data_IF_782442569235
#
_entry.id   IF_782442569235
#
_cell.length_a   1.000
_cell.length_b   1.000
_cell.length_c   1.000
_cell.angle_alpha   90.00
_cell.angle_beta   90.00
_cell.angle_gamma   90.00
#
_symmetry.space_group_name_H-M   'P 1'
#
loop_
_entity.id
_entity.type
_entity.pdbx_description
1 polymer ?
#
# COMPACT_ATOMS: atom_id res chain seq x y z
N UNK A 1 -0.67 -33.71 -7.12
CA UNK A 1 -1.87 -33.37 -8.00
C UNK A 1 -0.75 -32.23 -9.25
N UNK A 2 -1.64 -32.44 -10.31
CA UNK A 2 -0.83 -31.51 -11.49
C UNK A 2 -0.62 -30.15 -11.56
N UNK A 3 0.60 -30.59 -11.95
CA UNK A 3 1.38 -28.81 -11.75
C UNK A 3 0.46 -27.45 -12.63
N UNK A 4 -0.62 -28.11 -13.85
CA UNK A 4 -1.77 -27.50 -14.41
C UNK A 4 -2.89 -27.14 -13.03
N UNK A 5 -3.04 -27.78 -12.59
CA UNK A 5 -3.92 -27.64 -11.37
C UNK A 5 -3.87 -26.92 -10.37
N UNK A 6 -2.86 -26.89 -9.89
CA UNK A 6 -1.95 -25.62 -9.00
C UNK A 6 -1.66 -23.89 -9.81
N UNK A 7 -1.31 -24.22 -11.10
CA UNK A 7 -1.25 -23.19 -11.53
C UNK A 7 -2.99 -22.55 -11.64
N UNK A 8 -3.38 -22.82 -12.17
CA UNK A 8 -4.67 -22.47 -12.23
C UNK A 8 -5.48 -22.17 -10.87
N UNK A 9 -5.07 -22.26 -9.89
CA UNK A 9 -5.49 -21.80 -8.01
C UNK A 9 -5.23 -20.39 -7.85
N UNK A 10 -3.83 -20.57 -8.77
CA UNK A 10 -3.18 -18.73 -9.12
C UNK A 10 -3.51 -17.80 -9.61
N UNK A 11 -4.34 -18.23 -10.89
CA UNK A 11 -4.65 -17.53 -11.67
C UNK A 11 -5.74 -16.18 -11.97
N UNK A 12 -6.35 -16.57 -10.80
CA UNK A 12 -7.29 -15.07 -10.34
C UNK A 12 -6.44 -14.01 -10.11
N UNK A 13 -5.29 -14.20 -8.61
CA UNK A 13 -4.82 -13.37 -8.26
C UNK A 13 -3.79 -12.79 -9.64
N UNK A 14 -3.08 -13.69 -10.17
CA UNK A 14 -2.82 -13.16 -11.98
C UNK A 14 -3.12 -12.10 -12.18
N UNK A 15 -4.64 -12.40 -12.66
CA UNK A 15 -5.20 -11.52 -13.65
C UNK A 15 -5.67 -10.75 -12.43
N UNK A 16 -5.88 -10.20 -10.99
CA UNK A 16 -6.12 -9.03 -10.42
C UNK A 16 -4.88 -8.16 -10.81
N UNK A 17 -3.59 -8.74 -10.44
CA UNK A 17 -2.01 -8.24 -10.53
C UNK A 17 -2.18 -7.47 -12.44
N UNK A 18 -2.18 -8.56 -13.02
CA UNK A 18 -1.97 -7.81 -14.41
C UNK A 18 -3.14 -6.62 -14.75
N UNK A 19 -4.36 -6.65 -13.82
CA UNK A 19 -5.19 -5.78 -14.19
C UNK A 19 -4.44 -4.23 -13.54
N UNK A 20 -4.38 -4.56 -12.34
CA UNK A 20 -3.90 -3.46 -11.72
C UNK A 20 -2.65 -2.66 -12.52
N UNK A 21 -1.48 -3.31 -12.83
CA UNK A 21 -0.34 -2.96 -13.83
C UNK A 21 -0.78 -2.67 -15.06
N UNK A 22 -2.09 -3.36 -15.70
CA UNK A 22 -2.21 -2.36 -16.97
C UNK A 22 -3.25 -1.19 -16.87
N UNK A 23 -4.09 -1.36 -16.14
CA UNK A 23 -4.95 -0.66 -15.63
C UNK A 23 -5.99 -0.94 -16.81
N UNK A 24 -6.63 -2.08 -17.20
CA UNK A 24 -7.75 -2.35 -17.99
C UNK A 24 -8.15 -3.41 -17.86
N UNK A 25 -9.13 -4.13 -17.46
CA UNK A 25 -9.31 -5.53 -17.38
C UNK A 25 -8.88 -6.60 -19.03
N UNK A 26 -9.76 -6.11 -19.62
CA UNK A 26 -9.34 -6.35 -21.07
C UNK A 26 -7.84 -6.92 -20.95
N UNK A 27 -6.83 -5.71 -20.85
CA UNK A 27 -5.65 -6.11 -21.02
C UNK A 27 -4.67 -6.56 -20.46
N UNK A 28 -5.46 -6.57 -18.98
CA UNK A 28 -5.01 -7.50 -18.12
C UNK A 28 -5.10 -9.34 -17.70
N UNK A 29 -6.65 -9.30 -18.58
CA UNK A 29 -6.70 -10.80 -18.82
C UNK A 29 -5.38 -11.18 -19.97
N UNK A 30 -5.71 -10.52 -20.84
CA UNK A 30 -5.25 -10.75 -22.27
C UNK A 30 -3.57 -11.51 -21.82
N UNK A 31 -3.26 -10.40 -21.22
CA UNK A 31 -1.61 -10.80 -20.59
C UNK A 31 -1.34 -11.88 -19.97
N UNK A 32 -2.89 -12.17 -19.19
CA UNK A 32 -2.53 -13.15 -18.01
C UNK A 32 -2.45 -14.35 -18.80
N UNK A 33 -3.67 -14.38 -19.91
CA UNK A 33 -3.92 -15.22 -21.23
C UNK A 33 -2.77 -15.94 -21.84
N UNK A 34 -1.80 -14.84 -22.55
CA UNK A 34 -0.90 -14.89 -23.28
C UNK A 34 0.57 -15.37 -22.42
N UNK A 35 0.20 -15.42 -21.17
CA UNK A 35 1.52 -16.08 -20.19
C UNK A 35 1.27 -17.46 -20.16
N UNK A 36 0.25 -17.68 -20.00
CA UNK A 36 -0.55 -19.17 -20.00
C UNK A 36 -0.31 -20.04 -21.31
N UNK A 37 -0.39 -19.27 -22.32
CA UNK A 37 -0.18 -19.60 -23.63
C UNK A 37 1.33 -19.81 -23.66
N UNK A 38 2.03 -19.05 -23.28
CA UNK A 38 3.50 -18.98 -23.42
C UNK A 38 4.44 -20.60 -22.84
N UNK A 39 3.71 -20.46 -21.49
CA UNK A 39 3.83 -21.40 -20.57
C UNK A 39 3.68 -23.01 -21.47
N UNK A 40 2.57 -23.02 -22.26
CA UNK A 40 2.03 -24.15 -22.99
C UNK A 40 2.97 -24.61 -24.04
N UNK A 41 3.37 -23.58 -24.77
CA UNK A 41 4.64 -23.42 -25.74
C UNK A 41 5.71 -24.07 -25.42
N UNK A 42 6.20 -23.58 -24.05
CA UNK A 42 7.79 -23.51 -23.42
C UNK A 42 7.59 -23.68 -22.26
N UNK A 43 7.20 -25.24 -21.15
CA UNK A 43 7.17 -25.41 -20.31
C UNK A 43 8.56 -24.93 -19.29
N UNK A 44 9.68 -24.86 -20.11
CA UNK A 44 10.63 -24.40 -18.82
C UNK A 44 10.70 -22.76 -18.37
N UNK A 45 9.81 -22.13 -18.84
CA UNK A 45 8.91 -20.92 -18.24
C UNK A 45 8.27 -21.11 -16.66
N UNK A 46 8.36 -22.18 -16.74
CA UNK A 46 7.71 -22.81 -14.99
C UNK A 46 8.77 -23.03 -14.30
N UNK A 47 10.00 -22.70 -13.26
CA UNK A 47 10.82 -23.15 -12.48
C UNK A 47 10.04 -23.89 -11.32
N UNK A 48 10.09 -25.17 -11.50
CA UNK A 48 9.58 -26.24 -10.86
C UNK A 48 10.15 -26.61 -9.29
N UNK A 49 11.40 -25.56 -8.79
CA UNK A 49 11.47 -25.47 -7.58
C UNK A 49 10.80 -24.17 -6.90
N UNK A 50 10.34 -23.36 -7.52
CA UNK A 50 9.66 -22.48 -6.70
C UNK A 50 8.42 -22.99 -6.65
N UNK A 51 7.35 -21.97 -5.33
CA UNK A 51 5.89 -22.48 -5.33
C UNK A 51 5.58 -21.68 -6.73
N UNK A 52 4.44 -22.64 -7.18
CA UNK A 52 3.00 -22.58 -8.21
C UNK A 52 2.86 -20.85 -8.63
N UNK A 53 2.33 -20.46 -7.32
CA UNK A 53 2.33 -18.81 -7.70
C UNK A 53 3.45 -17.97 -7.93
N UNK A 54 5.04 -18.01 -7.37
CA UNK A 54 5.84 -17.41 -7.79
C UNK A 54 6.11 -17.70 -9.23
N UNK A 55 5.95 -18.83 -9.20
CA UNK A 55 6.69 -19.56 -10.51
C UNK A 55 5.89 -18.81 -11.81
N UNK A 56 4.55 -19.07 -11.50
CA UNK A 56 3.68 -18.24 -12.40
C UNK A 56 3.75 -17.06 -12.18
N UNK A 57 3.74 -15.85 -11.53
CA UNK A 57 4.55 -14.75 -11.95
C UNK A 57 5.65 -14.57 -12.20
N UNK A 58 6.76 -14.93 -12.10
CA UNK A 58 7.65 -14.92 -12.90
C UNK A 58 7.64 -15.04 -14.42
N UNK A 59 6.76 -16.41 -14.73
CA UNK A 59 6.41 -16.17 -15.98
C UNK A 59 5.86 -15.29 -16.86
N UNK A 60 4.92 -14.76 -16.25
CA UNK A 60 3.89 -13.38 -16.83
C UNK A 60 5.28 -12.10 -16.38
N UNK A 61 6.08 -12.09 -16.31
CA UNK A 61 6.95 -10.76 -16.12
C UNK A 61 8.10 -10.94 -16.92
N UNK A 62 8.10 -11.79 -17.41
CA UNK A 62 8.89 -12.77 -18.79
C UNK A 62 8.65 -12.33 -19.70
N UNK A 63 7.25 -12.60 -20.03
CA UNK A 63 6.45 -12.29 -21.03
C UNK A 63 6.06 -10.58 -20.82
N UNK A 64 5.35 -10.18 -19.61
CA UNK A 64 5.67 -8.53 -20.00
C UNK A 64 6.86 -7.98 -20.35
N UNK A 65 7.81 -7.99 -19.89
CA UNK A 65 9.12 -7.28 -20.58
C UNK A 65 9.32 -7.80 -22.08
N UNK A 66 9.43 -8.57 -22.58
CA UNK A 66 9.12 -9.36 -23.76
C UNK A 66 8.22 -8.54 -24.69
N UNK A 67 7.28 -8.12 -24.40
CA UNK A 67 6.25 -7.74 -24.96
C UNK A 67 5.71 -6.11 -24.91
N UNK A 68 6.05 -5.42 -24.12
CA UNK A 68 5.88 -4.23 -23.18
C UNK A 68 4.75 -4.11 -22.70
N UNK A 69 4.79 -2.92 -22.47
CA UNK A 69 3.10 -2.18 -21.46
C UNK A 69 2.36 -1.88 -22.81
N UNK A 70 1.18 -2.36 -23.33
CA UNK A 70 0.29 -1.61 -24.21
C UNK A 70 -0.61 -0.65 -23.20
N UNK A 71 -0.36 0.84 -23.11
CA UNK A 71 -1.37 1.95 -22.47
C UNK A 71 -2.20 1.14 -23.34
N UNK A 72 -3.41 0.60 -22.80
CA UNK A 72 -4.62 0.48 -22.77
C UNK A 72 -5.45 1.91 -23.22
N UNK A 73 -6.01 1.87 -24.76
CA UNK A 73 -6.68 2.63 -25.74
C UNK A 73 -7.99 3.54 -24.72
N UNK A 74 -8.41 2.97 -24.03
CA UNK A 74 -9.85 3.53 -23.52
C UNK A 74 -9.53 4.24 -22.52
N UNK A 75 -10.29 5.28 -22.43
CA UNK A 75 -10.15 6.45 -21.33
C UNK A 75 -11.07 5.58 -20.48
N UNK A 76 -10.12 4.97 -18.88
CA UNK A 76 -11.09 4.53 -17.53
C UNK A 76 -11.63 6.20 -17.29
N UNK A 77 -12.42 6.27 -16.86
CA UNK A 77 -13.17 7.44 -16.30
C UNK A 77 -13.26 7.24 -14.79
N UNK A 78 -12.77 8.02 -13.92
CA UNK A 78 -13.11 7.56 -12.36
C UNK A 78 -11.80 7.00 -11.58
N UNK A 79 -12.26 6.90 -10.62
CA UNK A 79 -11.02 6.27 -9.46
C UNK A 79 -9.71 5.83 -9.78
N UNK A 80 -10.20 4.99 -10.58
CA UNK A 80 -9.24 3.94 -11.23
C UNK A 80 -8.16 4.58 -12.11
N UNK A 81 -8.91 5.43 -12.94
CA UNK A 81 -7.76 6.47 -13.96
C UNK A 81 -6.97 7.01 -12.93
N UNK A 82 -7.45 7.55 -12.05
CA UNK A 82 -6.70 8.04 -11.53
C UNK A 82 -5.45 7.39 -10.80
N UNK A 83 -5.89 6.81 -10.44
CA UNK A 83 -4.74 5.50 -9.93
C UNK A 83 -4.08 5.12 -10.82
N UNK A 84 -4.44 4.33 -12.20
CA UNK A 84 -3.52 4.66 -13.15
C UNK A 84 -2.84 5.27 -13.16
N UNK A 85 -2.90 6.86 -13.92
CA UNK A 85 -2.12 7.89 -14.11
C UNK A 85 -1.30 7.77 -13.03
N UNK A 86 -1.26 8.08 -12.21
CA UNK A 86 0.04 7.85 -10.67
C UNK A 86 0.75 6.84 -11.10
N UNK A 87 0.54 5.62 -11.42
CA UNK A 87 1.21 4.54 -11.36
C UNK A 87 2.21 4.49 -12.95
N UNK A 88 1.45 5.33 -13.80
CA UNK A 88 2.39 5.38 -14.98
C UNK A 88 3.56 6.68 -14.91
N UNK A 89 3.01 7.24 -13.72
CA UNK A 89 4.37 8.42 -13.84
C UNK A 89 5.54 8.06 -12.98
N UNK A 90 5.24 6.52 -12.25
CA UNK A 90 6.25 5.80 -11.57
C UNK A 90 7.62 5.54 -11.96
N UNK A 91 8.82 5.35 -11.95
CA UNK A 91 9.91 5.35 -12.16
C UNK A 91 10.02 3.46 -12.73
N UNK A 92 10.64 3.22 -14.09
CA UNK A 92 10.22 1.71 -14.41
C UNK A 92 10.87 0.75 -13.37
N UNK A 93 9.86 -0.49 -13.32
CA UNK A 93 10.12 -1.41 -12.37
C UNK A 93 9.56 -1.08 -10.92
N UNK A 94 9.81 -0.10 -10.95
CA UNK A 94 8.89 0.45 -9.26
C UNK A 94 7.17 0.20 -9.28
N UNK A 95 6.51 0.12 -9.99
CA UNK A 95 5.52 0.29 -9.90
C UNK A 95 5.17 -1.75 -9.87
N UNK A 96 5.62 -2.10 -10.82
CA UNK A 96 5.42 -3.71 -10.50
C UNK A 96 6.16 -4.49 -9.35
N UNK A 97 7.00 -4.03 -8.92
CA UNK A 97 7.95 -4.05 -7.39
C UNK A 97 6.55 -3.86 -6.56
N UNK A 98 6.17 -2.62 -6.36
CA UNK A 98 5.10 -2.19 -5.62
C UNK A 98 3.72 -2.97 -5.56
N UNK A 99 3.04 -3.10 -6.89
CA UNK A 99 2.10 -4.00 -6.51
C UNK A 99 2.46 -5.78 -6.23
N UNK A 100 3.42 -5.73 -6.36
CA UNK A 100 3.36 -7.28 -6.11
C UNK A 100 3.71 -7.27 -4.57
N UNK A 101 4.66 -6.27 -3.89
CA UNK A 101 4.63 -6.23 -2.10
C UNK A 101 3.09 -5.66 -1.66
N UNK A 102 2.20 -5.16 -2.68
CA UNK A 102 1.42 -4.51 -1.68
C UNK A 102 -0.24 -4.93 -2.00
N UNK A 103 -0.32 -5.65 -3.44
CA UNK A 103 -1.44 -6.23 -4.10
C UNK A 103 -1.29 -7.47 -3.84
N UNK A 104 -0.52 -8.40 -3.83
CA UNK A 104 -0.09 -9.99 -3.86
C UNK A 104 0.98 -10.03 -2.62
N UNK A 105 1.21 -9.20 -2.11
CA UNK A 105 1.91 -9.90 -0.49
C UNK A 105 3.03 -10.39 -0.63
N UNK A 106 3.85 -10.31 -1.58
CA UNK A 106 5.23 -10.99 -1.93
C UNK A 106 6.18 -10.14 -1.08
N UNK A 107 7.07 -11.33 -0.48
CA UNK A 107 8.37 -10.72 -0.05
C UNK A 107 9.70 -10.39 -1.14
N UNK A 108 10.35 -9.87 -0.26
CA UNK A 108 11.50 -8.99 -0.67
C UNK A 108 12.38 -9.73 -1.85
N UNK A 109 12.63 -11.08 -1.41
CA UNK A 109 13.51 -12.09 -1.87
C UNK A 109 12.46 -12.91 -3.40
N UNK A 110 11.35 -12.79 -2.93
CA UNK A 110 10.34 -13.41 -3.79
C UNK A 110 9.70 -12.04 -5.46
N UNK A 111 9.74 -11.13 -4.79
CA UNK A 111 9.69 -10.10 -5.72
C UNK A 111 10.91 -9.57 -6.53
N UNK A 112 12.52 -10.38 -5.84
CA UNK A 112 13.42 -9.79 -6.81
C UNK A 112 13.53 -11.17 -7.41
N UNK A 113 12.87 -12.03 -7.51
CA UNK A 113 13.03 -13.75 -8.17
C UNK A 113 11.83 -13.19 -9.27
N UNK A 114 10.43 -12.69 -9.32
CA UNK A 114 9.84 -12.32 -10.02
C UNK A 114 10.54 -11.18 -11.26
N UNK A 115 11.04 -10.27 -10.89
CA UNK A 115 11.52 -9.00 -11.53
C UNK A 115 12.86 -9.44 -12.22
N UNK A 116 13.45 -10.27 -11.18
CA UNK A 116 14.84 -10.61 -11.72
C UNK A 116 15.49 -9.45 -11.85
N UNK A 117 16.04 -8.99 -10.48
CA UNK A 117 17.11 -8.14 -9.81
C UNK A 117 17.61 -8.86 -8.99
N UNK A 118 18.42 -8.10 -7.81
CA UNK A 118 19.15 -9.03 -6.78
C UNK A 118 18.23 -8.15 -5.67
N UNK A 119 18.20 -8.84 -4.53
CA UNK A 119 17.10 -8.68 -2.84
C UNK A 119 17.50 -7.08 -2.77
N UNK A 120 18.36 -6.56 -2.68
CA UNK A 120 19.01 -5.47 -2.47
C UNK A 120 18.08 -4.14 -3.14
N UNK A 121 18.07 -4.48 -5.00
CA UNK A 121 17.53 -3.98 -5.74
C UNK A 121 15.68 -3.83 -6.06
N UNK A 122 15.74 -4.65 -5.36
CA UNK A 122 13.70 -5.16 -5.07
C UNK A 122 13.42 -4.45 -3.94
N UNK A 123 14.45 -4.43 -2.93
CA UNK A 123 13.76 -3.39 -1.85
C UNK A 123 13.61 -1.95 -1.91
N UNK A 124 14.87 -1.66 -2.92
CA UNK A 124 15.29 -0.13 -3.11
C UNK A 124 13.93 0.18 -4.21
N UNK A 125 13.41 -0.66 -5.19
CA UNK A 125 12.48 -0.61 -5.99
C UNK A 125 10.91 0.13 -5.23
N UNK A 126 10.71 -0.82 -4.09
CA UNK A 126 9.97 -0.79 -3.77
C UNK A 126 9.76 0.46 -2.67
N UNK A 127 10.84 0.81 -2.34
CA UNK A 127 10.93 2.25 -1.57
C UNK A 127 10.81 3.62 -2.29
N UNK A 128 11.35 3.47 -3.49
CA UNK A 128 11.31 4.59 -4.63
C UNK A 128 9.57 4.47 -4.75
N UNK A 129 9.32 3.63 -5.06
CA UNK A 129 7.75 3.89 -5.33
C UNK A 129 6.93 4.22 -4.41
N UNK A 130 7.47 3.65 -3.11
CA UNK A 130 6.32 4.20 -1.91
C UNK A 130 7.10 6.18 -1.68
N UNK A 131 7.92 6.64 -2.19
CA UNK A 131 8.92 7.73 -2.27
C UNK A 131 8.12 8.41 -3.05
N UNK A 132 7.55 8.05 -4.63
CA UNK A 132 7.11 8.93 -5.58
C UNK A 132 5.67 8.73 -5.49
N UNK A 133 5.36 7.95 -4.90
CA UNK A 133 3.71 7.71 -4.58
C UNK A 133 3.00 8.58 -3.67
N UNK A 134 3.95 8.91 -2.43
CA UNK A 134 3.22 9.97 -1.48
C UNK A 134 3.50 11.12 -2.26
N UNK A 135 4.84 11.45 -2.93
CA UNK A 135 4.40 12.66 -3.58
C UNK A 135 3.79 13.38 -4.41
N UNK A 136 2.49 12.14 -5.03
CA UNK A 136 1.64 12.27 -5.75
C UNK A 136 -0.01 12.27 -5.52
N UNK A 137 0.11 11.68 -4.20
CA UNK A 137 -1.07 11.65 -3.28
C UNK A 137 -1.09 12.75 -2.52
N UNK A 138 -2.08 13.55 -2.37
CA UNK A 138 -2.70 14.99 -1.84
C UNK A 138 -3.54 14.29 -0.83
N UNK A 139 -3.80 14.90 0.52
CA UNK A 139 -4.62 14.11 1.43
C UNK A 139 -4.23 14.88 2.82
N UNK A 140 -5.77 14.99 3.06
CA UNK A 140 -6.23 15.06 4.83
C UNK A 140 -5.71 14.85 5.61
N UNK A 141 -4.86 15.33 6.54
CA UNK A 141 -4.02 14.50 7.90
C UNK A 141 -4.92 15.42 8.76
N UNK A 142 -5.64 13.96 9.67
CA UNK A 142 -5.67 14.64 11.53
C UNK A 142 -4.60 13.98 12.31
N UNK A 143 -3.94 15.03 12.96
CA UNK A 143 -3.24 14.18 14.14
C UNK A 143 -3.40 14.84 15.48
N UNK A 144 -3.59 13.51 16.56
CA UNK A 144 -4.04 13.21 17.81
C UNK A 144 -2.77 13.10 18.80
N UNK A 145 -2.15 14.08 18.92
CA UNK A 145 -0.83 14.52 19.53
C UNK A 145 -1.16 15.37 20.74
N UNK A 146 -1.06 15.16 22.31
CA UNK A 146 -0.93 16.09 23.17
C UNK A 146 0.90 17.02 23.27
N UNK A 147 1.79 16.22 23.10
CA UNK A 147 2.93 16.77 23.43
C UNK A 147 3.14 17.82 22.14
N UNK A 148 3.47 18.88 22.35
CA UNK A 148 3.60 20.01 21.04
C UNK A 148 4.43 20.09 20.34
N UNK A 149 5.45 19.38 21.00
CA UNK A 149 7.28 19.34 19.81
C UNK A 149 7.00 18.04 18.96
N UNK A 150 6.71 17.26 19.39
CA UNK A 150 5.89 15.52 18.17
C UNK A 150 5.16 16.21 17.52
N UNK A 151 3.95 17.34 18.20
CA UNK A 151 2.88 17.16 17.31
C UNK A 151 3.44 18.26 15.86
N UNK A 152 4.27 18.70 16.29
CA UNK A 152 4.60 19.68 15.42
C UNK A 152 6.20 19.31 14.31
N UNK A 153 6.58 18.43 14.96
CA UNK A 153 7.54 17.70 14.15
C UNK A 153 6.73 16.66 13.08
N UNK A 154 6.09 15.87 13.38
CA UNK A 154 4.57 15.22 12.92
C UNK A 154 4.14 16.29 11.79
N UNK A 155 3.55 16.88 11.86
CA UNK A 155 3.18 18.29 11.02
C UNK A 155 4.07 18.38 10.07
N UNK A 156 5.05 18.91 10.43
CA UNK A 156 6.20 19.66 9.50
C UNK A 156 6.74 18.55 8.32
N UNK A 157 6.71 17.11 8.93
CA UNK A 157 7.05 15.88 7.72
C UNK A 157 5.82 15.81 7.06
N UNK A 158 4.71 15.64 7.30
CA UNK A 158 2.91 15.23 6.62
C UNK A 158 3.18 16.65 5.61
N UNK A 159 3.39 18.00 6.20
CA UNK A 159 3.31 18.76 5.54
C UNK A 159 4.10 18.98 4.04
N UNK A 160 5.43 18.50 4.22
CA UNK A 160 6.80 18.34 3.58
C UNK A 160 6.60 17.22 2.40
N UNK A 161 5.71 16.64 2.96
CA UNK A 161 5.52 15.15 1.74
C UNK A 161 3.82 15.70 0.84
N UNK A 162 3.55 17.15 0.75
CA UNK A 162 2.25 17.58 0.48
C UNK A 162 1.28 16.77 0.90
N UNK A 163 0.95 16.76 2.23
CA UNK A 163 -0.23 16.69 2.67
C UNK A 163 -0.68 17.95 3.45
N UNK A 164 -2.27 18.03 3.54
CA UNK A 164 -2.73 19.34 4.51
C UNK A 164 -3.05 18.95 5.58
N UNK A 165 -2.56 19.40 6.49
CA UNK A 165 -3.01 19.12 8.14
C UNK A 165 -4.53 19.72 8.30
N UNK A 166 -5.55 19.05 8.88
CA UNK A 166 -6.69 19.45 9.16
C UNK A 166 -6.92 19.82 10.71
N UNK A 167 -5.77 19.64 11.33
CA UNK A 167 -5.66 20.31 12.54
C UNK A 167 -4.69 19.37 13.29
N UNK A 168 -4.42 19.45 14.64
CA UNK A 168 -3.94 18.61 15.75
C UNK A 168 -4.94 19.03 16.86
N UNK A 169 -5.27 17.36 17.60
CA UNK A 169 -6.32 17.06 18.43
C UNK A 169 -5.55 17.19 19.86
N UNK A 170 -5.44 17.72 20.90
CA UNK A 170 -4.22 16.88 22.01
C UNK A 170 -5.36 15.96 22.99
N UNK A 171 -6.58 16.02 23.13
CA UNK A 171 -7.10 15.52 23.86
C UNK A 171 -8.47 14.75 22.88
N UNK A 172 -8.99 13.00 23.11
CA UNK A 172 -10.13 12.95 22.68
C UNK A 172 -11.40 13.51 22.51
N UNK A 173 -11.81 14.29 23.39
CA UNK A 173 -13.28 15.59 22.64
C UNK A 173 -12.72 15.93 21.41
N UNK A 174 -11.49 17.00 21.46
CA UNK A 174 -10.94 17.63 20.73
C UNK A 174 -10.74 16.48 19.29
N UNK A 175 -10.45 15.19 19.54
CA UNK A 175 -9.61 15.01 18.32
C UNK A 175 -11.09 14.45 17.42
N UNK A 176 -12.08 14.66 18.11
CA UNK A 176 -13.58 14.01 17.70
C UNK A 176 -14.13 14.90 17.13
N UNK A 177 -14.34 15.72 17.63
CA UNK A 177 -14.83 17.26 17.20
C UNK A 177 -14.42 18.01 15.88
N UNK A 178 -12.98 17.52 16.17
CA UNK A 178 -12.11 17.89 14.54
C UNK A 178 -12.69 17.05 13.38
N UNK A 179 -12.26 15.65 13.51
CA UNK A 179 -12.56 14.93 12.98
C UNK A 179 -13.98 14.57 11.88
N UNK A 180 -14.94 15.20 13.00
CA UNK A 180 -16.22 15.25 12.46
C UNK A 180 -16.51 16.80 11.67
N UNK A 181 -15.90 17.64 12.20
CA UNK A 181 -16.13 18.83 11.82
C UNK A 181 -15.24 19.01 9.88
N UNK A 182 -14.23 18.39 10.06
CA UNK A 182 -13.49 18.24 8.90
C UNK A 182 -12.75 16.41 8.68
N UNK A 183 -13.26 15.92 8.09
CA UNK A 183 -13.14 14.30 8.02
C UNK A 183 -12.03 13.90 7.32
N UNK A 184 -11.18 14.10 7.77
CA UNK A 184 -9.71 13.27 7.28
C UNK A 184 -9.65 12.28 6.41
N UNK A 185 -8.53 12.14 5.42
CA UNK A 185 -8.56 11.16 5.00
C UNK A 185 -7.14 10.02 5.25
N UNK A 186 -6.58 10.09 6.31
CA UNK A 186 -5.63 9.35 7.25
C UNK A 186 -5.80 10.58 8.64
N UNK A 187 -5.63 9.10 9.71
CA UNK A 187 -4.91 9.92 11.31
C UNK A 187 -4.03 9.20 11.79
N UNK A 188 -3.01 9.96 12.13
CA UNK A 188 -2.10 9.73 13.38
C UNK A 188 -2.26 10.02 14.74
N UNK A 189 -2.22 9.15 15.28
CA UNK A 189 -2.21 9.08 16.76
C UNK A 189 -1.79 8.42 17.87
N UNK A 190 -1.61 9.43 19.06
CA UNK A 190 -0.84 8.89 20.30
C UNK A 190 -1.79 8.04 20.86
N UNK A 191 -1.47 7.35 21.10
CA UNK A 191 -2.73 6.16 22.55
C UNK A 191 -2.77 6.93 23.58
N UNK A 192 -1.84 7.92 24.54
CA UNK A 192 -2.18 8.87 25.58
C UNK A 192 -1.96 9.91 25.07
N UNK A 193 -2.87 10.57 25.51
CA UNK A 193 -3.49 12.04 25.35
C UNK A 193 -3.96 12.81 26.80
N UNK A 194 -3.47 13.65 26.66
CA UNK A 194 -4.39 14.98 27.65
C UNK A 194 -4.25 14.76 29.23
N UNK A 195 -4.77 15.28 29.88
CA UNK A 195 -6.28 14.46 30.14
C UNK A 195 -6.87 13.62 30.58
N UNK A 196 -5.07 12.23 30.45
CA UNK A 196 -5.51 11.12 30.95
C UNK A 196 -6.36 9.69 30.13
N UNK A 197 -6.92 11.01 28.49
CA UNK A 197 -7.73 9.47 27.81
C UNK A 197 -6.83 9.42 26.66
N UNK A 198 -7.50 8.34 25.89
CA UNK A 198 -7.01 7.50 25.00
C UNK A 198 -7.07 7.97 23.76
N UNK A 199 -6.28 8.11 23.21
CA UNK A 199 -6.42 8.14 21.41
C UNK A 199 -6.89 6.78 21.00
N UNK A 200 -6.81 5.96 21.59
CA UNK A 200 -7.09 4.62 20.44
C UNK A 200 -8.70 5.07 20.81
N UNK A 201 -9.52 5.55 21.97
CA UNK A 201 -10.83 5.63 21.83
C UNK A 201 -11.15 6.44 21.04
N UNK A 202 -10.69 7.74 20.87
CA UNK A 202 -10.87 8.78 19.86
C UNK A 202 -10.93 7.88 18.57
N UNK A 203 -9.78 7.57 18.26
CA UNK A 203 -9.99 6.98 16.85
C UNK A 203 -10.75 5.86 17.05
N UNK A 204 -11.48 5.16 17.57
CA UNK A 204 -12.27 3.89 17.75
C UNK A 204 -13.73 4.75 17.62
N UNK A 205 -13.78 5.37 18.22
CA UNK A 205 -14.94 6.42 17.44
C UNK A 205 -15.45 7.12 16.44
N UNK A 206 -14.01 7.53 16.36
CA UNK A 206 -14.00 8.02 14.54
C UNK A 206 -14.22 7.49 13.59
N UNK A 207 -13.78 5.99 13.66
CA UNK A 207 -13.72 4.35 12.72
C UNK A 207 -15.36 4.14 12.62
N UNK A 208 -16.33 4.18 13.65
CA UNK A 208 -17.45 3.34 13.66
C UNK A 208 -18.33 4.61 12.42
N UNK A 209 -18.43 5.50 12.45
CA UNK A 209 -18.87 6.54 11.52
C UNK A 209 -18.10 6.73 9.88
N UNK A 210 -16.83 6.52 9.79
CA UNK A 210 -15.51 6.32 9.11
C UNK A 210 -14.84 5.05 8.80
N UNK A 211 -14.84 3.77 8.71
CA UNK A 211 -14.31 2.86 9.02
C UNK A 211 -13.39 2.40 7.86
N UNK A 212 -13.25 3.30 6.97
CA UNK A 212 -12.49 3.51 5.94
C UNK A 212 -11.42 4.17 5.74
N UNK A 213 -11.24 5.06 6.79
CA UNK A 213 -9.96 5.74 7.46
C UNK A 213 -9.04 5.05 7.77
N UNK A 214 -7.52 5.05 7.12
CA UNK A 214 -6.35 4.46 7.42
C UNK A 214 -5.76 5.57 8.86
N UNK A 215 -5.34 4.32 9.77
CA UNK A 215 -4.86 5.36 11.11
C UNK A 215 -3.12 4.46 11.23
N UNK A 216 -2.63 5.01 11.78
CA UNK A 216 -1.25 5.20 12.23
C UNK A 216 -0.53 5.49 13.75
N UNK A 217 -0.54 4.48 13.93
CA UNK A 217 -0.46 4.68 16.10
C UNK A 217 1.15 5.09 15.96
N UNK A 218 1.40 6.58 16.57
CA UNK A 218 2.48 7.00 16.91
C UNK A 218 2.87 7.14 18.51
N UNK A 219 3.72 6.21 19.56
CA UNK A 219 3.56 6.16 20.74
C UNK A 219 4.99 5.51 21.31
N UNK A 220 5.37 6.23 22.73
CA UNK A 220 6.66 5.49 23.80
C UNK A 220 6.07 3.88 24.15
N UNK A 221 4.75 3.39 24.07
CA UNK A 221 4.52 2.26 24.74
C UNK A 221 3.51 1.11 23.95
N UNK A 222 4.20 0.90 22.55
CA UNK A 222 4.06 -0.07 21.54
C UNK A 222 3.21 -1.13 22.13
N UNK A 223 3.78 -2.11 23.12
CA UNK A 223 3.52 -3.27 23.60
C UNK A 223 1.67 -2.96 24.61
N UNK A 224 1.59 -1.91 24.34
CA UNK A 224 -0.11 -1.77 24.76
C UNK A 224 -1.17 -2.12 23.65
N UNK A 225 -0.48 -2.14 22.41
CA UNK A 225 -0.88 -2.05 21.26
C UNK A 225 -0.85 -3.27 20.81
N UNK A 226 0.06 -4.49 21.39
CA UNK A 226 0.75 -5.43 20.51
C UNK A 226 0.21 -6.68 21.42
N UNK A 227 -1.05 -6.71 22.23
CA UNK A 227 -1.13 -7.99 23.62
C UNK A 227 -1.68 -9.18 22.80
N UNK A 228 -1.99 -9.10 21.40
CA UNK A 228 -2.35 -10.46 20.46
C UNK A 228 -3.82 -10.91 20.91
N UNK A 229 -4.87 -10.26 22.20
CA UNK A 229 -6.16 -10.78 22.49
C UNK A 229 -7.02 -9.44 21.76
N UNK A 230 -6.38 -8.57 21.11
CA UNK A 230 -7.38 -7.46 20.44
C UNK A 230 -6.71 -7.38 18.94
N UNK A 231 -7.83 -6.89 18.37
CA UNK A 231 -6.97 -6.24 16.98
C UNK A 231 -6.05 -5.33 17.03
N UNK A 232 -5.09 -5.75 16.47
CA UNK A 232 -3.71 -5.18 16.23
C UNK A 232 -3.58 -4.11 15.04
N UNK A 233 -3.61 -2.83 15.29
CA UNK A 233 -2.89 -1.85 14.58
C UNK A 233 -2.10 -2.11 13.38
N UNK A 234 -2.40 -2.08 12.12
CA UNK A 234 -1.75 -2.19 10.96
C UNK A 234 -0.48 -1.50 10.87
N UNK A 235 -0.30 -0.35 11.32
CA UNK A 235 0.63 0.85 11.47
C UNK A 235 0.78 1.12 13.06
N UNK A 236 2.01 1.21 13.05
CA UNK A 236 2.10 1.55 14.56
C UNK A 236 4.27 1.93 14.33
N UNK A 237 4.68 3.49 14.66
CA UNK A 237 5.87 3.57 14.96
C UNK A 237 6.13 3.90 16.79
N UNK A 238 6.82 3.43 17.08
CA UNK A 238 7.65 3.50 18.23
C UNK A 238 8.20 5.53 18.24
N UNK A 239 8.25 6.20 19.42
CA UNK A 239 8.99 7.22 19.68
C UNK A 239 9.93 6.78 20.55
N UNK A 240 10.78 7.25 20.33
CA UNK A 240 11.18 8.31 19.51
C UNK A 240 11.50 7.80 18.48
N UNK A 241 11.20 8.50 16.89
CA UNK A 241 10.90 8.11 15.52
C UNK A 241 11.75 8.84 14.81
N UNK A 242 12.45 8.27 13.59
CA UNK A 242 12.96 8.66 12.20
C UNK A 242 11.79 9.29 11.15
N UNK A 243 12.16 10.55 11.23
CA UNK A 243 11.17 11.03 9.90
C UNK A 243 11.05 9.76 8.75
N UNK A 244 12.01 9.18 8.20
CA UNK A 244 11.73 8.59 7.22
C UNK A 244 10.50 7.21 7.76
N UNK A 245 10.53 6.61 8.95
CA UNK A 245 9.41 6.20 9.09
C UNK A 245 8.98 6.39 9.00
N UNK A 246 8.12 7.84 9.48
CA UNK A 246 6.91 8.39 9.29
C UNK A 246 6.14 8.70 7.52
N UNK A 247 7.12 9.06 7.26
CA UNK A 247 7.19 8.98 5.58
C UNK A 247 6.52 8.15 5.07
N UNK A 248 7.40 6.60 5.67
CA UNK A 248 7.01 5.40 5.03
C UNK A 248 5.87 4.62 5.49
N UNK A 249 5.27 4.92 6.88
CA UNK A 249 4.39 4.70 7.02
C UNK A 249 3.17 5.43 6.71
N UNK A 250 2.81 6.55 6.50
CA UNK A 250 2.35 7.50 5.69
C UNK A 250 2.16 7.39 4.64
N UNK A 251 3.05 7.60 3.65
CA UNK A 251 3.15 6.41 1.89
C UNK A 251 2.42 5.28 1.88
N UNK A 252 2.81 4.33 2.81
CA UNK A 252 2.04 2.88 3.04
C UNK A 252 0.16 3.25 3.16
N UNK A 253 -0.02 3.64 4.26
CA UNK A 253 -0.72 3.89 4.21
C UNK A 253 -2.27 4.50 3.68
N UNK A 254 -1.66 5.93 2.69
CA UNK A 254 -2.49 6.33 2.00
C UNK A 254 -2.66 5.58 0.76
N UNK A 255 -1.56 4.90 0.22
CA UNK A 255 -1.59 4.12 -1.10
C UNK A 255 -2.68 2.76 -0.34
N UNK A 256 -2.67 1.93 0.78
CA UNK A 256 -4.03 1.21 0.98
C UNK A 256 -5.31 1.67 1.29
N UNK A 257 -5.43 2.93 1.31
CA UNK A 257 -6.64 3.23 1.41
C UNK A 257 -6.99 4.06 -0.27
N UNK A 258 -5.92 3.90 -0.79
CA UNK A 258 -6.23 4.22 -2.52
C UNK A 258 -6.60 3.10 -2.95
N UNK A 259 -5.97 1.44 -2.51
CA UNK A 259 -6.00 0.66 -2.89
C UNK A 259 -7.36 -0.55 -2.59
N UNK A 260 -7.51 -0.35 -1.56
CA UNK A 260 -8.86 -0.60 -0.95
C UNK A 260 -10.02 -0.67 -1.73
N UNK A 261 -10.13 0.23 -2.50
CA UNK A 261 -11.36 0.90 -3.72
C UNK A 261 -10.95 0.29 -4.85
N UNK A 262 -9.57 -0.66 -5.27
CA UNK A 262 -8.82 -1.99 -6.43
C UNK A 262 -9.38 -3.09 -6.00
N UNK A 263 -10.01 -3.43 -5.03
CA UNK A 263 -10.47 -4.78 -4.62
C UNK A 263 -11.93 -4.78 -4.68
N UNK A 264 -12.20 -4.44 -5.95
CA UNK A 264 -13.31 -5.03 -6.48
C UNK A 264 -14.01 -6.19 -7.02
#
# INVERSE_FOLDING_TARGET
MSTSLQIAKELPYLRRYARALTGSQQSGDSYAAATLEAILQDRSLLNDALTPKLALFQAFHTVWQTTGAPVGQEPVEGLEARAQKLLAELTPNTREALLLRSLEEFSYPDIARIIQVPEAEAQELVAIAYREMSKSVHGRIQIIEDEPLIALDVKSIVTEMGHEVTGIARTHTEAVALGKREAPDLILADIHLADDSSGVEAVTELLEEYPEIPVIFITAYPERLLTGDKPEPAFLITKPFEEEQVRSAVSQAMFFASTQTLKV
#
